data_IF_924180840536
#
_entry.id   IF_924180840536
#
_cell.length_a   1.000
_cell.length_b   1.000
_cell.length_c   1.000
_cell.angle_alpha   90.00
_cell.angle_beta   90.00
_cell.angle_gamma   90.00
#
_symmetry.space_group_name_H-M   'P 1'
#
loop_
_entity.id
_entity.type
_entity.pdbx_description
1 polymer ?
#
# COMPACT_ATOMS: atom_id res chain seq x y z
N UNK A 1 16.64 -38.44 -10.07
CA UNK A 1 14.99 -37.74 -10.06
C UNK A 1 15.13 -37.03 -8.61
N UNK A 2 16.15 -35.80 -8.73
CA UNK A 2 15.67 -35.05 -7.37
C UNK A 2 14.42 -34.34 -7.03
N UNK A 3 13.72 -34.88 -6.27
CA UNK A 3 12.01 -34.28 -5.83
C UNK A 3 12.25 -32.38 -6.10
N UNK A 4 11.47 -31.84 -6.70
CA UNK A 4 11.48 -30.34 -6.96
C UNK A 4 11.07 -30.08 -5.57
N UNK A 5 11.48 -29.43 -4.74
CA UNK A 5 11.46 -28.97 -3.06
C UNK A 5 10.20 -28.04 -3.53
N UNK A 6 9.04 -28.38 -3.79
CA UNK A 6 7.81 -27.32 -3.41
C UNK A 6 8.08 -26.33 -2.43
N UNK A 7 8.61 -25.09 -2.84
CA UNK A 7 8.78 -24.28 -1.91
C UNK A 7 7.15 -23.49 -1.14
N UNK A 8 7.02 -24.17 0.23
CA UNK A 8 5.19 -23.62 0.44
C UNK A 8 5.20 -22.11 0.09
N UNK A 9 4.05 -21.96 -0.66
CA UNK A 9 3.69 -20.27 -1.06
C UNK A 9 3.21 -19.68 0.27
N UNK A 10 4.02 -18.86 0.19
CA UNK A 10 3.74 -18.11 2.14
C UNK A 10 1.74 -17.98 1.78
N UNK A 11 1.58 -18.33 3.43
CA UNK A 11 0.00 -17.62 3.09
C UNK A 11 -0.66 -16.40 3.39
N UNK A 12 -1.61 -15.68 2.89
CA UNK A 12 -2.03 -14.80 2.59
C UNK A 12 -1.79 -13.94 3.41
N UNK A 13 -2.13 -14.33 4.58
CA UNK A 13 -2.45 -13.68 5.91
C UNK A 13 -1.25 -13.12 6.28
N UNK A 14 -0.32 -13.65 5.98
CA UNK A 14 1.16 -13.27 6.48
C UNK A 14 1.78 -12.07 5.50
N UNK A 15 1.24 -12.29 4.24
CA UNK A 15 1.32 -10.79 3.25
C UNK A 15 0.63 -9.63 3.63
N UNK A 16 -0.52 -9.95 3.85
CA UNK A 16 -1.61 -8.81 4.54
C UNK A 16 -1.20 -8.38 5.44
N UNK A 17 -0.45 -8.99 6.76
CA UNK A 17 0.06 -8.31 8.08
C UNK A 17 1.49 -7.75 7.93
N UNK A 18 2.20 -8.15 6.68
CA UNK A 18 3.27 -7.16 6.35
C UNK A 18 2.74 -5.75 5.47
N UNK A 19 1.58 -6.32 4.87
CA UNK A 19 1.09 -4.36 4.15
C UNK A 19 0.55 -3.85 5.23
N UNK A 20 0.30 -4.13 6.38
CA UNK A 20 -0.55 -3.81 7.68
C UNK A 20 0.42 -2.76 8.82
N UNK A 21 1.79 -3.90 8.61
CA UNK A 21 2.64 -3.47 9.31
C UNK A 21 3.40 -2.22 8.78
N UNK A 22 3.47 -2.10 7.48
CA UNK A 22 4.17 -1.58 6.55
C UNK A 22 3.15 0.28 6.39
N UNK A 23 2.51 0.16 6.10
CA UNK A 23 0.99 0.57 5.94
C UNK A 23 1.20 1.48 7.70
N UNK A 24 1.13 0.96 8.86
CA UNK A 24 1.58 1.34 10.05
C UNK A 24 2.44 2.22 10.61
N UNK A 25 3.64 2.07 9.82
CA UNK A 25 5.20 2.30 9.94
C UNK A 25 5.35 3.64 9.07
N UNK A 26 4.22 3.50 8.15
CA UNK A 26 4.52 4.82 7.58
C UNK A 26 3.47 5.58 7.86
N UNK A 27 2.84 5.60 8.49
CA UNK A 27 1.49 6.44 9.46
C UNK A 27 2.43 6.82 10.74
N UNK A 28 3.52 6.61 10.95
CA UNK A 28 4.02 6.69 12.50
C UNK A 28 4.84 7.76 11.74
N UNK A 29 5.50 8.23 10.35
CA UNK A 29 6.20 9.37 10.23
C UNK A 29 4.99 10.38 10.62
N UNK A 30 4.25 10.79 9.96
CA UNK A 30 3.05 12.22 10.04
C UNK A 30 2.77 12.11 11.82
N UNK A 31 2.51 11.09 12.04
CA UNK A 31 1.84 10.89 13.83
C UNK A 31 3.42 11.45 14.76
N UNK A 32 5.14 11.36 14.22
CA UNK A 32 5.84 11.42 14.76
C UNK A 32 6.48 12.97 14.59
N UNK A 33 6.37 13.40 12.93
CA UNK A 33 6.35 14.38 12.31
C UNK A 33 5.81 15.68 13.44
N UNK A 34 4.55 15.25 13.70
CA UNK A 34 3.68 16.21 14.39
C UNK A 34 3.74 16.62 16.23
N UNK A 35 4.70 15.97 16.42
CA UNK A 35 5.55 16.12 17.78
C UNK A 35 6.25 17.16 17.67
N UNK A 36 6.85 17.80 16.34
CA UNK A 36 8.11 18.22 16.39
C UNK A 36 8.09 19.81 15.83
N UNK A 37 6.83 19.52 15.05
CA UNK A 37 6.37 21.01 14.03
C UNK A 37 4.91 20.74 13.94
N UNK A 38 4.04 22.05 14.15
CA UNK A 38 3.04 22.94 13.90
C UNK A 38 2.76 23.06 12.31
N UNK A 39 3.24 22.44 11.58
CA UNK A 39 3.44 22.92 10.07
C UNK A 39 3.04 21.23 9.60
N UNK A 40 3.08 20.36 9.91
CA UNK A 40 2.11 19.30 9.80
C UNK A 40 1.18 18.96 11.08
N UNK A 41 -0.25 18.98 10.25
CA UNK A 41 -1.42 18.58 11.17
C UNK A 41 -2.15 17.97 10.53
N UNK A 42 -1.99 16.71 10.40
CA UNK A 42 -3.20 15.45 10.28
C UNK A 42 -4.00 15.27 11.41
N UNK A 43 -5.14 15.39 11.24
CA UNK A 43 -6.51 14.67 12.07
C UNK A 43 -6.63 13.60 11.53
N UNK A 44 -7.48 13.06 12.44
CA UNK A 44 -8.01 11.68 12.90
C UNK A 44 -8.18 11.06 11.43
N UNK A 45 -9.18 11.88 10.70
CA UNK A 45 -9.94 11.86 9.16
C UNK A 45 -8.58 11.94 8.06
N UNK A 46 -7.17 12.25 8.61
CA UNK A 46 -5.84 12.12 7.43
C UNK A 46 -5.73 10.87 7.49
N UNK A 47 -5.02 10.21 8.95
CA UNK A 47 -4.83 9.44 9.04
C UNK A 47 -5.39 7.85 8.67
N UNK A 48 -6.87 8.31 8.83
CA UNK A 48 -7.86 6.96 8.56
C UNK A 48 -7.68 7.18 6.71
N UNK A 49 -7.87 8.06 6.52
CA UNK A 49 -7.80 8.38 4.54
C UNK A 49 -6.67 7.81 4.23
N UNK A 50 -5.17 8.20 4.60
CA UNK A 50 -3.99 7.71 3.86
C UNK A 50 -4.27 5.63 4.93
N UNK A 51 -4.21 5.39 5.52
CA UNK A 51 -4.51 4.30 6.08
C UNK A 51 -5.12 3.34 5.01
N UNK A 52 -6.40 3.43 4.88
CA UNK A 52 -7.23 2.95 3.78
C UNK A 52 -6.20 3.22 2.48
N UNK A 53 -6.20 4.27 1.91
CA UNK A 53 -5.25 4.32 0.81
C UNK A 53 -4.09 3.31 0.53
N UNK A 54 -3.14 3.51 1.20
CA UNK A 54 -1.55 2.81 1.55
C UNK A 54 -2.32 1.17 1.81
N UNK A 55 -3.34 1.08 2.50
CA UNK A 55 -3.45 -0.34 3.37
C UNK A 55 -4.51 -1.16 1.73
N UNK A 56 -4.89 -0.34 1.36
CA UNK A 56 -5.83 -0.90 0.69
C UNK A 56 -4.97 -1.10 -0.83
N UNK A 57 -3.98 -0.14 -1.10
CA UNK A 57 -3.53 -0.22 -2.04
C UNK A 57 -2.40 -1.69 -1.96
N UNK A 58 -1.71 -1.66 -1.02
CA UNK A 58 -0.71 -2.52 -0.70
C UNK A 58 -1.47 -4.34 -0.95
N UNK A 59 -2.86 -4.54 -0.23
CA UNK A 59 -3.47 -5.66 0.15
C UNK A 59 -4.11 -5.64 -1.62
N UNK A 60 -4.46 -4.63 -2.27
CA UNK A 60 -4.90 -4.96 -4.07
C UNK A 60 -3.67 -5.49 -4.42
N UNK A 61 -2.65 -5.24 -4.43
CA UNK A 61 -0.97 -5.36 -4.96
C UNK A 61 -0.95 -6.74 -4.50
N UNK A 62 -1.10 -7.50 -3.48
CA UNK A 62 -1.22 -8.96 -2.69
C UNK A 62 -1.82 -9.84 -3.19
N UNK A 63 -3.30 -9.30 -3.34
CA UNK A 63 -4.40 -10.23 -4.72
C UNK A 63 -4.19 -10.39 -5.68
N UNK A 64 -3.60 -9.13 -6.56
CA UNK A 64 -3.65 -9.02 -8.24
C UNK A 64 -1.73 -9.91 -8.27
N UNK A 65 -1.09 -9.62 -6.86
CA UNK A 65 0.19 -10.53 -7.51
C UNK A 65 0.13 -12.47 -7.86
N UNK A 66 -1.06 -12.54 -7.13
CA UNK A 66 -2.02 -14.18 -6.67
C UNK A 66 -2.85 -14.45 -8.31
N UNK A 67 -3.23 -13.51 -8.48
CA UNK A 67 -4.48 -13.60 -9.50
C UNK A 67 -3.95 -14.04 -10.91
N UNK A 68 -2.90 -12.74 -11.16
CA UNK A 68 -2.56 -12.70 -12.56
C UNK A 68 -1.13 -13.27 -12.81
N UNK A 69 -0.76 -14.25 -13.54
CA UNK A 69 0.09 -15.11 -13.99
C UNK A 69 0.75 -14.13 -14.85
N UNK A 70 0.29 -13.41 -15.68
CA UNK A 70 1.16 -13.19 -16.87
C UNK A 70 1.88 -12.02 -16.66
N UNK A 71 3.12 -12.10 -16.09
CA UNK A 71 4.24 -11.01 -15.96
C UNK A 71 3.65 -9.82 -16.40
N UNK A 72 3.78 -9.56 -18.10
CA UNK A 72 3.28 -8.18 -18.02
C UNK A 72 2.45 -7.76 -17.75
N UNK A 73 1.17 -8.72 -17.81
CA UNK A 73 0.00 -7.89 -16.74
C UNK A 73 -0.03 -7.24 -15.92
N UNK A 74 0.47 -8.44 -15.03
CA UNK A 74 0.88 -7.60 -13.84
C UNK A 74 1.66 -6.61 -13.56
N UNK A 75 2.81 -6.40 -14.27
CA UNK A 75 3.15 -5.25 -14.70
C UNK A 75 2.24 -3.93 -14.65
N UNK A 76 1.98 -4.15 -16.02
CA UNK A 76 1.07 -3.52 -16.39
C UNK A 76 -0.61 -2.79 -15.36
N UNK A 77 -1.25 -3.59 -14.56
CA UNK A 77 -1.79 -3.61 -13.46
C UNK A 77 -1.50 -2.84 -12.05
N UNK A 78 0.05 -3.05 -11.95
CA UNK A 78 0.97 -2.40 -10.88
C UNK A 78 1.36 -1.47 -11.12
N UNK A 79 1.58 -0.99 -12.03
CA UNK A 79 1.72 0.59 -12.85
C UNK A 79 0.36 1.49 -12.48
N UNK A 80 -0.93 0.33 -12.83
CA UNK A 80 -2.01 1.03 -12.74
C UNK A 80 -2.40 1.74 -11.61
N UNK A 81 -1.85 0.16 -10.73
CA UNK A 81 -2.58 0.48 -9.75
C UNK A 81 -1.84 1.49 -8.30
N UNK A 82 -0.23 2.09 -8.57
CA UNK A 82 0.78 2.63 -8.37
C UNK A 82 0.06 4.27 -8.73
N UNK A 83 -0.05 4.34 -9.88
CA UNK A 83 -0.89 5.56 -10.81
C UNK A 83 -2.31 5.64 -9.32
N UNK A 84 -3.16 5.07 -9.64
CA UNK A 84 -4.44 5.54 -8.61
C UNK A 84 -4.01 5.85 -7.70
N UNK A 85 -2.84 4.86 -6.94
CA UNK A 85 -2.59 4.92 -5.39
C UNK A 85 -2.04 6.88 -5.28
N UNK A 86 -1.23 7.18 -6.37
CA UNK A 86 -0.41 8.67 -6.32
C UNK A 86 -1.35 9.53 -6.66
N UNK A 87 -2.08 9.64 -7.33
CA UNK A 87 -3.08 10.41 -7.88
C UNK A 87 -4.24 10.81 -6.75
N UNK A 88 -4.85 9.00 -6.44
CA UNK A 88 -5.56 9.86 -4.64
C UNK A 88 -4.85 10.98 -4.02
N UNK A 89 -3.34 9.89 -3.75
CA UNK A 89 -2.71 10.60 -3.13
C UNK A 89 -2.71 12.11 -2.97
N UNK A 90 -2.34 12.42 -4.62
CA UNK A 90 -1.73 13.60 -4.70
C UNK A 90 -3.08 14.76 -4.80
N UNK A 91 -4.53 13.88 -4.58
CA UNK A 91 -5.97 15.00 -4.61
C UNK A 91 -5.89 15.22 -3.29
N UNK A 92 -5.57 14.03 -2.37
CA UNK A 92 -6.33 14.58 -1.21
C UNK A 92 -5.31 14.98 -0.05
N UNK A 93 -4.32 15.08 -0.88
CA UNK A 93 -3.10 15.91 -0.23
C UNK A 93 -3.16 17.46 -0.28
N UNK A 94 -3.28 17.51 -2.09
CA UNK A 94 -2.59 19.11 -2.26
C UNK A 94 -3.99 19.43 -3.25
N UNK A 95 -5.09 18.93 -3.52
CA UNK A 95 -5.97 18.92 -4.60
C UNK A 95 -5.65 19.56 -6.16
N UNK A 96 -5.22 18.90 -6.54
CA UNK A 96 -4.59 18.54 -8.00
C UNK A 96 -5.83 18.53 -9.07
N UNK A 97 -7.13 18.30 -8.74
CA UNK A 97 -8.13 18.29 -9.78
C UNK A 97 -8.97 19.36 -9.59
N UNK A 98 -8.65 20.29 -8.45
CA UNK A 98 -9.85 21.17 -8.17
C UNK A 98 -9.77 22.39 -8.42
#
# INVERSE_FOLDING_TARGET
MTPKLAHPQRPIGADLLRVALVTACLLLLPLVAMQFTREMNWGPGDFLAAGLLLGGAGSAWVLLSRLVRAPRQRKLLGAALLGALLLTWAELAVGILH
#
